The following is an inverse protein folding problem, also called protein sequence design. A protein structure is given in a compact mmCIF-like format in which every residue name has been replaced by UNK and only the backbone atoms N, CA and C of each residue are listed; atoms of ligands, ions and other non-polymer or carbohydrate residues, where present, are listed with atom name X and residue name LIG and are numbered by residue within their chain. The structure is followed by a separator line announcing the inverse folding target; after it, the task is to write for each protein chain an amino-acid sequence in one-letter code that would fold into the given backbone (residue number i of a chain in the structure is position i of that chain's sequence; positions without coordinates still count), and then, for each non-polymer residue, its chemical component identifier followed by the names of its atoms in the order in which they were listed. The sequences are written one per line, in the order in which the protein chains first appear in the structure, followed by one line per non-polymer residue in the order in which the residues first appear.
data_IF_673057426590
#
_entry.id   IF_673057426590
#
_cell.length_a   1.000
_cell.length_b   1.000
_cell.length_c   1.000
_cell.angle_alpha   90.00
_cell.angle_beta   90.00
_cell.angle_gamma   90.00
#
_symmetry.space_group_name_H-M   'P 1'
#
loop_
_entity.id
_entity.type
_entity.pdbx_description
1 polymer ?
#
# COMPACT_ATOMS: atom_id res chain seq x y z
N UNK A 1 14.16 3.71 -47.29
CA UNK A 1 14.94 4.63 -46.23
C UNK A 1 14.28 6.04 -45.83
N UNK A 2 13.00 5.58 -44.81
CA UNK A 2 12.57 6.57 -44.11
C UNK A 2 12.02 5.92 -42.65
N UNK A 3 12.83 5.79 -42.01
CA UNK A 3 12.71 5.63 -40.27
C UNK A 3 13.73 6.36 -39.38
N UNK A 4 14.32 7.49 -39.62
CA UNK A 4 15.21 7.92 -38.42
C UNK A 4 14.86 9.34 -38.32
N UNK A 5 13.66 9.77 -38.42
CA UNK A 5 12.81 10.90 -38.58
C UNK A 5 11.93 10.53 -37.75
N UNK A 6 11.06 9.80 -37.31
CA UNK A 6 10.50 9.10 -35.90
C UNK A 6 10.64 8.90 -34.82
N UNK A 7 12.22 8.23 -34.95
CA UNK A 7 12.65 7.90 -33.84
C UNK A 7 13.23 9.10 -33.00
N UNK A 8 13.94 9.91 -33.47
CA UNK A 8 14.38 11.43 -33.15
C UNK A 8 13.59 12.25 -32.85
N UNK A 9 12.27 12.31 -32.81
CA UNK A 9 11.41 13.32 -32.24
C UNK A 9 10.49 12.79 -30.99
N UNK A 10 10.30 11.31 -30.63
CA UNK A 10 10.18 10.51 -29.31
C UNK A 10 11.29 10.98 -28.39
N UNK A 11 12.52 10.68 -28.80
CA UNK A 11 13.71 11.00 -27.82
C UNK A 11 13.93 12.50 -27.18
N UNK A 12 13.17 13.18 -28.24
CA UNK A 12 13.58 14.83 -27.84
C UNK A 12 12.44 15.37 -27.33
N UNK A 13 10.94 15.42 -27.25
CA UNK A 13 9.99 15.31 -26.27
C UNK A 13 10.15 14.67 -25.29
N UNK A 14 10.33 13.22 -25.24
CA UNK A 14 10.34 12.28 -23.90
C UNK A 14 11.05 13.33 -22.94
N UNK A 15 12.85 13.40 -23.45
CA UNK A 15 13.67 14.69 -22.67
C UNK A 15 13.10 15.66 -21.65
N UNK A 16 12.35 16.29 -22.47
CA UNK A 16 11.61 17.56 -21.92
C UNK A 16 10.56 17.68 -21.26
N UNK A 17 9.48 16.83 -21.20
CA UNK A 17 8.24 15.94 -20.82
C UNK A 17 8.87 14.90 -19.36
N UNK A 18 9.80 14.26 -19.51
CA UNK A 18 10.39 13.44 -18.05
C UNK A 18 11.02 14.89 -17.49
N UNK A 19 11.74 16.11 -17.87
CA UNK A 19 12.40 16.88 -17.25
C UNK A 19 11.35 17.52 -16.39
N UNK A 20 10.13 17.61 -16.83
CA UNK A 20 9.32 18.18 -16.02
C UNK A 20 8.49 17.78 -15.03
N UNK A 21 8.57 16.66 -14.99
CA UNK A 21 8.12 15.91 -13.96
C UNK A 21 8.95 14.90 -13.50
N UNK A 22 10.21 14.18 -13.76
CA UNK A 22 11.46 13.69 -12.69
C UNK A 22 12.15 14.91 -12.55
N UNK A 23 11.64 15.77 -11.43
CA UNK A 23 12.70 17.01 -10.98
C UNK A 23 12.81 16.21 -9.32
N UNK A 24 12.86 14.68 -8.84
CA UNK A 24 13.54 14.40 -7.94
C UNK A 24 12.38 14.86 -6.52
N UNK A 25 10.99 15.19 -7.22
CA UNK A 25 10.17 15.77 -5.91
C UNK A 25 10.36 17.13 -5.65
N UNK A 26 10.78 18.41 -6.51
CA UNK A 26 10.79 19.25 -6.05
C UNK A 26 9.86 20.32 -6.31
N UNK A 27 8.54 19.64 -7.19
CA UNK A 27 7.33 20.15 -7.16
C UNK A 27 6.26 19.44 -6.19
N UNK A 28 6.67 18.24 -6.12
CA UNK A 28 6.28 17.50 -4.80
C UNK A 28 6.02 17.81 -3.32
N UNK A 29 7.43 18.54 -3.05
CA UNK A 29 7.69 19.17 -1.73
C UNK A 29 6.71 20.66 -1.84
N UNK A 30 7.05 21.68 -2.58
CA UNK A 30 6.73 22.45 -2.61
C UNK A 30 5.06 22.70 -2.79
N UNK A 31 4.11 21.77 -3.76
CA UNK A 31 2.64 21.55 -3.52
C UNK A 31 2.49 20.84 -2.72
N UNK A 32 3.40 20.46 -1.37
CA UNK A 32 2.90 19.39 -0.32
C UNK A 32 2.39 17.79 -0.62
N UNK A 33 2.90 17.57 -1.61
CA UNK A 33 2.23 16.12 -2.34
C UNK A 33 2.84 15.30 -1.17
N UNK A 34 2.24 13.87 -0.88
CA UNK A 34 3.17 12.91 -0.53
C UNK A 34 2.57 11.69 -1.13
N UNK A 35 3.16 10.65 -1.16
CA UNK A 35 2.84 9.49 -2.34
C UNK A 35 3.29 8.05 -1.22
N UNK A 36 2.49 7.43 -0.65
CA UNK A 36 2.51 6.42 0.26
C UNK A 36 2.37 5.12 -0.66
N UNK A 37 2.88 4.00 -0.46
CA UNK A 37 2.32 2.72 -1.65
C UNK A 37 2.64 2.07 -0.70
N UNK A 38 1.72 1.14 0.11
CA UNK A 38 1.10 -0.19 0.41
C UNK A 38 1.25 -1.34 -0.17
N UNK A 39 2.01 -2.08 0.73
CA UNK A 39 2.02 -3.47 0.36
C UNK A 39 2.71 -4.80 1.26
N UNK A 40 2.07 -5.50 1.46
CA UNK A 40 2.54 -6.88 2.14
C UNK A 40 3.80 -7.38 1.33
N UNK A 41 4.22 -7.32 0.15
CA UNK A 41 4.98 -7.58 -0.45
C UNK A 41 6.60 -6.87 -0.44
N UNK A 42 6.55 -5.16 0.29
CA UNK A 42 7.43 -4.50 0.28
C UNK A 42 8.33 -5.09 1.46
N UNK A 43 9.61 -5.43 0.78
CA UNK A 43 10.77 -5.83 1.49
C UNK A 43 10.11 -7.64 1.92
N UNK A 44 9.53 -8.35 1.04
CA UNK A 44 8.73 -9.45 1.35
C UNK A 44 8.52 -10.24 0.79
N UNK A 45 9.80 -10.87 -0.22
CA UNK A 45 9.33 -11.08 -1.68
C UNK A 45 8.49 -12.57 -1.45
N UNK A 46 7.08 -12.19 -1.90
CA UNK A 46 6.05 -13.61 -1.75
C UNK A 46 6.02 -14.07 -3.30
N UNK A 47 5.63 -13.48 -4.27
CA UNK A 47 5.42 -13.47 -5.26
C UNK A 47 5.83 -12.27 -6.25
N UNK A 48 4.93 -11.82 -7.23
CA UNK A 48 5.30 -10.89 -8.61
C UNK A 48 4.92 -9.69 -7.95
N UNK A 49 4.20 -9.13 -6.68
CA UNK A 49 4.15 -7.79 -6.60
C UNK A 49 5.33 -7.03 -6.08
N UNK A 50 6.10 -7.76 -5.32
CA UNK A 50 7.58 -7.64 -5.21
C UNK A 50 8.49 -7.60 -5.93
N UNK A 51 8.60 -7.84 -7.70
CA UNK A 51 9.29 -7.79 -8.40
C UNK A 51 8.34 -6.15 -9.19
N UNK A 52 7.20 -6.15 -9.13
CA UNK A 52 7.21 -4.80 -9.33
C UNK A 52 7.03 -3.58 -8.42
N UNK A 53 6.81 -3.62 -7.15
CA UNK A 53 7.54 -2.66 -6.38
C UNK A 53 8.55 -2.04 -6.91
N UNK A 54 9.57 -3.43 -6.58
CA UNK A 54 11.20 -2.80 -6.51
C UNK A 54 11.66 -2.57 -7.80
N UNK A 55 11.05 -2.24 -8.81
CA UNK A 55 11.41 -2.25 -9.93
C UNK A 55 11.14 -0.72 -10.32
N UNK A 56 9.89 -0.38 -9.96
CA UNK A 56 9.20 0.58 -10.15
C UNK A 56 9.31 1.97 -8.72
N UNK A 57 10.25 1.06 -7.80
CA UNK A 57 10.84 2.24 -6.71
C UNK A 57 11.89 3.64 -7.36
N UNK A 58 12.76 2.53 -8.11
CA UNK A 58 13.61 3.99 -8.93
C UNK A 58 12.88 4.85 -9.88
N UNK A 59 11.61 5.07 -10.57
CA UNK A 59 10.59 6.15 -11.06
C UNK A 59 10.22 6.65 -10.15
N UNK A 60 9.23 6.08 -9.29
CA UNK A 60 8.98 6.96 -8.52
C UNK A 60 9.40 7.79 -7.64
N UNK A 61 10.69 7.28 -7.27
CA UNK A 61 11.25 7.94 -6.47
C UNK A 61 12.25 9.61 -7.34
N UNK A 62 12.91 9.14 -8.30
CA UNK A 62 12.89 10.07 -9.56
C UNK A 62 11.64 11.21 -9.74
N UNK A 63 10.45 10.84 -10.03
CA UNK A 63 9.32 11.69 -9.47
C UNK A 63 8.98 12.38 -8.56
N UNK A 64 8.98 11.54 -7.13
CA UNK A 64 8.65 11.99 -5.94
C UNK A 64 9.55 12.59 -4.76
N UNK A 65 10.63 12.47 -5.15
CA UNK A 65 11.70 12.66 -3.72
C UNK A 65 11.41 11.83 -2.68
N UNK A 66 11.88 12.77 -1.71
CA UNK A 66 11.87 12.24 -0.40
C UNK A 66 10.18 12.28 0.18
N UNK A 67 9.13 12.32 -0.82
CA UNK A 67 7.70 12.59 -0.65
C UNK A 67 7.51 11.40 -0.97
N UNK A 68 8.25 10.03 -1.45
CA UNK A 68 7.77 8.97 -1.54
C UNK A 68 8.15 7.94 -0.82
N UNK A 69 6.72 7.26 0.24
CA UNK A 69 7.22 6.40 1.34
C UNK A 69 6.58 4.78 0.59
N UNK A 70 7.30 3.91 1.00
CA UNK A 70 6.95 2.56 0.76
C UNK A 70 6.55 1.90 2.30
N UNK A 71 4.98 1.10 2.96
CA UNK A 71 4.80 0.82 3.56
C UNK A 71 4.37 -0.46 3.70
N UNK A 72 5.32 -1.85 4.47
CA UNK A 72 5.00 -3.06 4.27
C UNK A 72 5.18 -3.44 5.82
N UNK A 73 5.01 -5.12 5.76
CA UNK A 73 5.29 -5.51 7.18
C UNK A 73 7.08 -5.26 7.50
N UNK A 74 7.53 -5.36 8.75
CA UNK A 74 8.64 -5.44 9.74
C UNK A 74 8.75 -7.25 8.89
N UNK A 75 9.98 -7.80 8.64
CA UNK A 75 10.48 -9.03 8.46
C UNK A 75 11.99 -8.61 9.22
N UNK A 76 12.46 -9.28 9.94
CA UNK A 76 13.54 -9.40 10.64
C UNK A 76 14.82 -9.91 9.55
N UNK A 77 14.41 -10.64 9.04
CA UNK A 77 15.73 -11.52 7.99
C UNK A 77 16.07 -10.25 6.48
N UNK A 78 15.17 -9.94 6.16
CA UNK A 78 15.20 -9.14 5.38
C UNK A 78 15.88 -7.52 5.61
N UNK A 79 15.06 -7.38 6.45
CA UNK A 79 15.34 -5.65 7.17
C UNK A 79 17.11 -5.95 7.63
N UNK A 80 17.55 -6.99 7.91
CA UNK A 80 19.14 -6.83 7.94
C UNK A 80 20.19 -6.65 7.20
N UNK A 81 19.27 -7.21 5.71
CA UNK A 81 20.25 -7.55 4.62
C UNK A 81 19.64 -6.30 3.34
N UNK A 82 18.29 -6.15 3.35
CA UNK A 82 18.29 -5.17 2.09
C UNK A 82 17.43 -3.66 3.08
N UNK A 83 17.63 -3.68 4.01
CA UNK A 83 17.43 -2.22 4.19
C UNK A 83 18.03 -1.44 5.13
N UNK A 84 18.81 -0.56 5.09
CA UNK A 84 19.69 0.59 5.84
C UNK A 84 18.83 1.59 6.85
N UNK A 85 18.96 0.83 8.01
CA UNK A 85 17.74 1.51 8.87
C UNK A 85 18.49 2.46 9.59
N UNK A 86 17.19 3.57 9.69
CA UNK A 86 18.45 4.86 9.89
C UNK A 86 17.00 5.42 11.07
N UNK A 87 17.63 6.53 11.46
CA UNK A 87 16.57 7.70 12.29
C UNK A 87 15.96 8.03 11.00
N UNK A 88 14.55 8.60 10.94
CA UNK A 88 14.22 10.15 10.21
C UNK A 88 14.46 10.93 10.31
N UNK A 89 15.03 12.11 9.03
CA UNK A 89 15.50 13.33 9.54
C UNK A 89 14.20 14.20 9.44
N UNK A 90 13.53 13.95 8.77
CA UNK A 90 12.22 14.57 9.10
C UNK A 90 11.43 14.45 10.48
N UNK A 91 11.35 15.86 10.75
CA UNK A 91 10.50 15.82 12.54
C UNK A 91 9.05 14.93 12.34
N UNK A 92 8.22 15.35 11.33
CA UNK A 92 7.11 14.95 11.37
C UNK A 92 7.13 13.23 11.05
N UNK A 93 8.04 12.80 10.15
CA UNK A 93 8.01 11.34 10.43
C UNK A 93 9.15 10.41 11.81
N UNK A 94 9.48 11.24 11.95
CA UNK A 94 10.33 10.68 14.01
C UNK A 94 8.76 10.78 14.92
N UNK A 95 8.13 12.08 14.95
CA UNK A 95 6.94 12.19 15.67
C UNK A 95 5.75 11.22 15.25
N UNK A 96 5.32 10.70 14.43
CA UNK A 96 4.43 9.84 13.93
C UNK A 96 5.03 8.61 14.36
N UNK A 97 6.31 8.05 14.19
CA UNK A 97 6.72 7.10 14.23
C UNK A 97 7.43 7.01 16.13
N UNK A 98 7.26 7.59 16.84
CA UNK A 98 7.80 7.85 18.59
C UNK A 98 5.82 7.41 19.09
N UNK A 99 4.71 8.61 18.32
CA UNK A 99 3.55 8.10 19.06
C UNK A 99 3.16 6.89 18.88
N UNK A 100 2.93 5.99 17.18
CA UNK A 100 3.45 4.40 17.63
C UNK A 100 3.68 4.01 18.95
N UNK A 101 5.22 3.98 18.71
CA UNK A 101 6.01 3.36 19.77
C UNK A 101 5.61 3.46 21.48
N UNK A 102 5.34 4.68 21.62
CA UNK A 102 4.37 5.15 22.81
C UNK A 102 3.03 4.17 23.14
N UNK A 103 2.89 3.88 22.10
CA UNK A 103 1.39 3.16 21.97
C UNK A 103 2.08 1.62 22.21
N UNK A 104 2.80 1.43 22.09
CA UNK A 104 3.47 -0.41 22.17
C UNK A 104 3.44 -0.81 20.81
N UNK A 105 3.41 0.18 19.30
CA UNK A 105 3.19 -0.55 18.19
C UNK A 105 5.04 -0.46 17.36
N UNK A 106 5.66 -0.98 17.63
CA UNK A 106 6.51 -0.99 16.72
C UNK A 106 7.02 -0.89 15.02
N UNK A 107 7.77 0.37 14.64
CA UNK A 107 7.62 0.73 13.28
C UNK A 107 9.16 0.96 12.66
N UNK A 108 9.54 0.38 12.20
CA UNK A 108 10.58 0.42 11.73
C UNK A 108 11.22 1.78 10.76
N UNK A 109 12.00 2.61 10.41
CA UNK A 109 11.93 3.35 9.18
C UNK A 109 13.43 3.11 8.72
N UNK A 110 13.89 3.17 7.34
CA UNK A 110 14.92 3.19 7.04
C UNK A 110 14.96 3.16 5.11
N UNK A 111 15.81 2.91 4.69
CA UNK A 111 16.07 2.80 3.16
C UNK A 111 15.99 1.52 2.10
N UNK A 112 15.43 1.38 1.73
CA UNK A 112 15.24 -0.45 0.86
C UNK A 112 16.73 -0.12 -0.14
N UNK A 113 17.59 -1.20 -0.04
CA UNK A 113 18.69 -1.18 -0.77
C UNK A 113 18.50 -1.81 -2.21
N UNK A 114 17.82 -0.63 -2.75
CA UNK A 114 17.40 -1.05 -4.43
C UNK A 114 18.07 0.06 -5.45
N UNK A 115 17.73 -0.12 -6.57
CA UNK A 115 17.19 1.12 -7.09
C UNK A 115 16.45 2.07 -6.91
N UNK A 116 17.18 3.22 -7.03
CA UNK A 116 15.78 4.56 -6.11
C UNK A 116 15.88 4.70 -4.97
N UNK A 117 16.71 3.79 -3.95
CA UNK A 117 16.58 4.07 -2.86
C UNK A 117 15.61 4.64 -1.54
N UNK A 118 14.36 4.24 -1.83
CA UNK A 118 13.06 4.71 -1.75
C UNK A 118 13.41 4.33 0.13
N UNK A 119 12.27 5.47 0.72
CA UNK A 119 12.50 5.49 2.31
C UNK A 119 11.40 3.82 2.79
N UNK A 120 11.24 3.46 3.49
CA UNK A 120 10.59 2.77 4.02
C UNK A 120 10.08 2.66 5.58
N UNK A 121 8.75 2.47 5.12
CA UNK A 121 8.14 2.06 7.24
C UNK A 121 7.57 0.55 7.36
N UNK A 122 7.83 -0.23 8.00
CA UNK A 122 8.19 -1.53 8.17
C UNK A 122 7.43 -1.99 9.54
N UNK A 123 6.20 -2.64 9.94
CA UNK A 123 5.16 -2.50 10.30
C UNK A 123 6.03 -3.77 11.32
N UNK A 124 6.21 -4.03 12.56
CA UNK A 124 6.51 -5.24 13.17
C UNK A 124 4.65 -5.64 13.98
N UNK A 125 4.32 -6.92 13.00
CA UNK A 125 3.35 -7.46 13.23
C UNK A 125 2.83 -8.05 15.24
N UNK A 126 3.89 -8.27 15.65
CA UNK A 126 4.01 -8.83 16.49
C UNK A 126 3.72 -8.23 17.47
N UNK A 127 4.50 -6.75 17.52
CA UNK A 127 4.04 -5.39 18.94
C UNK A 127 2.38 -5.03 18.87
N UNK A 128 1.95 -5.43 17.98
CA UNK A 128 0.50 -4.84 17.31
C UNK A 128 -0.91 -6.03 17.59
N UNK A 129 -0.19 -7.27 17.38
CA UNK A 129 -1.47 -8.45 18.31
C UNK A 129 -1.86 -8.47 19.14
N UNK A 130 -1.39 -7.70 20.05
CA UNK A 130 -2.44 -7.16 21.38
C UNK A 130 -3.62 -6.33 20.97
N UNK A 131 -3.69 -5.97 20.22
CA UNK A 131 -4.69 -5.01 19.64
C UNK A 131 -5.91 -5.34 18.81
N UNK A 132 -5.63 -7.35 18.58
CA UNK A 132 -6.22 -7.82 17.29
C UNK A 132 -7.66 -7.98 17.36
N UNK A 133 -8.10 -8.43 18.46
CA UNK A 133 -9.23 -8.76 19.25
C UNK A 133 -10.01 -7.08 18.96
N UNK A 134 -9.56 -6.51 19.87
CA UNK A 134 -10.33 -4.99 19.77
C UNK A 134 -10.52 -4.78 17.87
N UNK A 135 -9.11 -4.43 17.61
CA UNK A 135 -9.76 -4.33 16.19
C UNK A 135 -10.23 -5.22 15.14
N UNK A 136 -10.72 -6.75 15.63
CA UNK A 136 -11.41 -7.36 14.82
C UNK A 136 -13.04 -7.19 15.22
N UNK A 137 -13.37 -6.33 16.00
CA UNK A 137 -14.29 -6.32 16.91
C UNK A 137 -14.75 -4.96 16.15
N UNK A 138 -14.00 -3.58 16.33
CA UNK A 138 -13.81 -2.52 15.24
C UNK A 138 -14.50 -2.64 13.95
N UNK A 139 -13.68 -3.93 13.80
CA UNK A 139 -14.02 -3.74 12.04
C UNK A 139 -15.20 -4.63 11.58
N UNK A 140 -15.63 -5.36 12.18
CA UNK A 140 -16.66 -6.16 12.00
C UNK A 140 -18.07 -4.81 12.43
N UNK A 141 -18.00 -4.06 13.50
CA UNK A 141 -18.67 -3.10 13.83
C UNK A 141 -18.79 -2.19 12.50
N UNK A 142 -17.82 -2.02 11.94
CA UNK A 142 -17.61 -0.83 11.02
C UNK A 142 -18.47 -1.27 9.19
N UNK A 143 -17.81 -2.58 9.08
CA UNK A 143 -17.95 -3.01 7.72
C UNK A 143 -18.68 -4.72 7.72
N UNK A 144 -19.69 -4.70 8.67
CA UNK A 144 -19.95 -5.95 8.89
C UNK A 144 -19.17 -7.33 8.31
N UNK A 145 -17.55 -6.87 7.78
CA UNK A 145 -16.48 -8.16 7.50
C UNK A 145 -16.01 -9.11 8.76
N UNK A 146 -16.48 -10.40 8.72
CA UNK A 146 -16.06 -11.39 9.99
C UNK A 146 -14.98 -12.08 9.73
N UNK A 147 -13.74 -12.02 10.87
CA UNK A 147 -12.37 -12.58 10.26
C UNK A 147 -12.46 -13.94 11.11
N UNK A 148 -12.35 -15.38 10.82
CA UNK A 148 -11.95 -16.15 11.70
C UNK A 148 -10.77 -16.16 12.53
N UNK A 149 -10.78 -16.74 13.73
CA UNK A 149 -10.02 -16.54 14.94
C UNK A 149 -8.45 -17.35 13.68
N UNK A 150 -8.59 -18.53 13.74
CA UNK A 150 -7.53 -18.72 12.98
C UNK A 150 -6.70 -18.70 11.67
N UNK A 151 -7.02 -17.84 11.27
CA UNK A 151 -7.08 -17.10 9.51
C UNK A 151 -5.60 -16.45 9.61
N UNK A 152 -4.52 -16.56 10.25
CA UNK A 152 -3.46 -15.75 10.13
C UNK A 152 -3.10 -15.20 9.48
N UNK A 153 -2.99 -15.34 8.14
CA UNK A 153 -3.02 -13.92 6.50
C UNK A 153 -4.00 -12.74 6.98
N UNK A 154 -5.56 -13.76 7.50
CA UNK A 154 -6.15 -12.31 7.62
C UNK A 154 -5.96 -11.52 8.72
N UNK A 155 -5.56 -12.38 9.81
CA UNK A 155 -5.18 -11.26 10.97
C UNK A 155 -4.22 -10.79 10.76
N UNK A 156 -3.08 -10.56 10.01
CA UNK A 156 -2.03 -10.07 9.67
C UNK A 156 -2.56 -8.87 9.15
N UNK A 157 -3.50 -9.18 7.91
CA UNK A 157 -3.79 -8.11 7.21
C UNK A 157 -4.84 -6.71 7.74
N UNK A 158 -5.20 -7.19 9.08
CA UNK A 158 -5.99 -6.14 10.34
C UNK A 158 -4.87 -5.68 10.50
N UNK A 159 -4.11 -6.14 11.18
CA UNK A 159 -2.92 -5.57 11.94
C UNK A 159 -2.36 -4.55 11.21
N UNK A 160 -2.06 -5.00 10.01
CA UNK A 160 -1.12 -4.00 8.78
C UNK A 160 -2.09 -2.42 8.95
N UNK A 161 -3.66 -2.99 8.42
CA UNK A 161 -4.47 -1.79 7.90
C UNK A 161 -4.52 -1.17 8.86
N UNK A 162 -4.78 -1.83 10.10
CA UNK A 162 -4.91 -0.62 11.34
C UNK A 162 -3.69 0.21 11.54
N UNK A 163 -2.76 -0.35 11.37
CA UNK A 163 -1.81 0.32 11.85
C UNK A 163 -1.27 1.27 10.46
N UNK A 164 -1.16 0.65 9.25
CA UNK A 164 -1.62 2.02 8.26
C UNK A 164 -1.93 3.01 8.16
N UNK A 165 -3.43 2.90 8.42
CA UNK A 165 -4.66 3.76 8.43
C UNK A 165 -4.03 4.47 9.54
N UNK A 166 -3.77 4.23 10.53
CA UNK A 166 -3.07 5.25 12.13
C UNK A 166 -1.64 5.78 12.07
N UNK A 167 -0.90 5.17 11.24
CA UNK A 167 0.84 6.07 10.86
C UNK A 167 -0.01 7.20 9.40
N UNK A 168 -0.89 7.14 8.56
CA UNK A 168 -1.53 8.18 8.04
C UNK A 168 -2.15 8.99 8.57
N UNK A 169 -2.80 8.65 9.29
CA UNK A 169 -3.69 9.98 9.77
C UNK A 169 -3.07 10.34 10.66
N UNK A 170 -1.94 10.14 11.36
CA UNK A 170 -1.22 10.99 12.69
C UNK A 170 0.01 11.03 11.35
N UNK A 171 0.54 10.75 10.14
CA UNK A 171 1.13 11.99 9.69
C UNK A 171 0.87 13.24 8.89
N UNK A 172 -0.37 12.55 8.59
CA UNK A 172 -1.44 14.05 8.44
C UNK A 172 -1.58 15.00 9.24
N UNK A 173 -1.49 14.73 10.23
CA UNK A 173 -1.35 15.78 11.67
C UNK A 173 -0.67 16.47 11.58
N UNK A 174 0.71 15.78 11.57
CA UNK A 174 2.32 16.23 11.98
C UNK A 174 2.55 16.59 11.00
N UNK A 175 2.15 16.88 9.36
CA UNK A 175 2.57 17.68 8.28
C UNK A 175 1.53 19.02 8.65
N UNK A 176 0.20 18.91 8.66
CA UNK A 176 -0.54 19.90 9.26
C UNK A 176 -0.47 21.12 10.28
N UNK A 177 0.41 20.25 11.10
CA UNK A 177 0.99 21.47 12.10
C UNK A 177 2.70 22.20 11.68
N UNK A 178 3.15 20.91 10.97
CA UNK A 178 4.72 21.50 10.67
C UNK A 178 4.60 22.28 9.57
N UNK A 179 3.56 22.43 8.30
CA UNK A 179 3.84 23.57 7.15
C UNK A 179 2.57 24.11 7.82
N UNK A 180 1.94 24.24 8.49
CA UNK A 180 0.69 25.20 8.60
C UNK A 180 -0.21 25.13 7.53
N UNK A 181 -0.19 24.03 6.90
CA UNK A 181 -1.23 23.70 6.08
C UNK A 181 -1.59 22.06 5.52
N UNK A 182 -2.91 21.85 5.18
CA UNK A 182 -3.05 20.83 4.67
C UNK A 182 -2.28 19.73 3.85
N UNK A 183 -1.70 18.77 4.03
CA UNK A 183 -1.07 18.09 2.61
C UNK A 183 -1.63 17.36 2.20
N UNK A 184 -1.43 16.99 0.84
CA UNK A 184 -2.02 16.60 -0.43
C UNK A 184 -1.74 14.80 -0.42
N UNK A 185 -2.10 14.30 0.11
CA UNK A 185 -2.03 12.90 0.42
C UNK A 185 -2.10 12.21 -0.50
N UNK A 186 -1.87 10.77 -0.59
CA UNK A 186 -2.06 9.60 -1.54
C UNK A 186 -1.63 8.73 -1.35
N UNK A 187 -2.46 7.61 -1.28
CA UNK A 187 -1.83 6.33 -0.53
C UNK A 187 -2.76 4.98 -1.07
N UNK A 188 -1.19 4.22 -1.88
CA UNK A 188 -1.53 3.67 -3.10
C UNK A 188 -1.57 2.03 -2.11
N UNK A 189 -2.96 1.37 -2.52
CA UNK A 189 -2.95 0.08 -1.79
C UNK A 189 -2.49 -1.14 -2.65
N UNK A 190 -2.11 -2.25 -2.74
CA UNK A 190 -1.95 -3.26 -3.74
C UNK A 190 -2.40 -4.34 -2.76
N UNK A 191 -3.33 -5.30 -3.56
CA UNK A 191 -3.72 -6.32 -3.28
C UNK A 191 -4.56 -6.20 -1.63
N UNK A 192 -5.84 -7.25 -1.50
CA UNK A 192 -6.92 -7.17 -0.57
C UNK A 192 -5.81 -7.23 0.77
N UNK A 193 -4.63 -8.03 1.09
CA UNK A 193 -3.79 -8.10 2.12
C UNK A 193 -3.60 -6.67 2.56
N UNK A 194 -3.42 -5.71 2.00
CA UNK A 194 -3.05 -4.28 2.01
C UNK A 194 -4.34 -3.32 2.40
N UNK A 195 -5.73 -4.01 1.51
CA UNK A 195 -6.59 -3.34 1.30
C UNK A 195 -7.47 -2.60 2.96
N UNK A 196 -7.37 -3.67 3.98
CA UNK A 196 -7.91 -3.26 5.29
C UNK A 196 -7.55 -1.14 5.74
N UNK A 197 -6.46 -1.38 5.20
CA UNK A 197 -5.72 0.07 5.47
C UNK A 197 -6.86 1.05 4.81
N UNK A 198 -7.13 0.51 3.48
CA UNK A 198 -7.85 1.47 2.45
C UNK A 198 -9.03 1.93 3.08
N UNK A 199 -9.74 0.53 3.45
CA UNK A 199 -10.80 0.65 4.12
C UNK A 199 -11.11 1.57 4.94
N UNK A 200 -10.62 1.56 6.27
CA UNK A 200 -10.25 2.36 7.17
C UNK A 200 -9.91 3.99 7.24
N UNK A 201 -9.26 4.17 5.68
CA UNK A 201 -9.27 5.45 5.68
C UNK A 201 -9.98 6.06 5.08
N UNK A 202 -11.13 5.14 4.13
CA UNK A 202 -12.37 5.82 3.56
C UNK A 202 -13.30 6.23 4.54
N UNK A 203 -13.65 4.74 5.84
CA UNK A 203 -14.87 5.07 6.59
C UNK A 203 -14.53 5.89 7.68
N UNK A 204 -13.42 5.87 7.80
CA UNK A 204 -13.33 7.27 9.22
C UNK A 204 -13.08 8.43 8.35
N UNK A 205 -13.30 8.51 6.74
CA UNK A 205 -13.36 10.11 6.09
C UNK A 205 -11.87 10.66 6.43
N UNK A 206 -10.79 10.18 6.51
CA UNK A 206 -9.43 10.39 6.50
C UNK A 206 -9.39 11.94 5.13
N UNK A 207 -8.98 12.40 5.48
CA UNK A 207 -8.64 13.47 3.78
C UNK A 207 -7.17 13.05 3.40
N UNK A 208 -7.26 11.78 2.68
CA UNK A 208 -6.12 11.20 1.94
C UNK A 208 -7.03 10.55 0.16
N UNK A 209 -6.30 10.83 -0.70
CA UNK A 209 -6.65 10.57 -1.49
C UNK A 209 -6.38 8.18 -1.77
N UNK A 210 -7.21 7.32 -1.95
CA UNK A 210 -6.97 6.09 -2.01
C UNK A 210 -6.69 5.88 -3.55
N UNK A 211 -5.58 4.77 -3.88
CA UNK A 211 -5.78 3.96 -5.32
C UNK A 211 -5.47 2.16 -4.61
N UNK A 212 -6.56 1.58 -5.43
CA UNK A 212 -6.26 0.30 -5.18
C UNK A 212 -5.51 -0.51 -6.42
N UNK A 213 -5.38 -0.98 -6.02
CA UNK A 213 -4.43 -1.87 -7.72
C UNK A 213 -5.10 -3.52 -7.26
N UNK A 214 -5.45 -4.39 -7.57
CA UNK A 214 -5.47 -5.61 -8.02
C UNK A 214 -4.47 -6.52 -8.54
N UNK A 215 -3.93 -7.00 -8.69
CA UNK A 215 -2.65 -7.64 -9.46
C UNK A 215 -3.53 -8.71 -9.91
N UNK A 216 -4.19 -9.64 -9.70
CA UNK A 216 -5.13 -10.75 -9.74
C UNK A 216 -6.69 -10.97 -8.73
N UNK A 217 -7.72 -11.02 -9.21
CA UNK A 217 -8.50 -11.32 -8.68
C UNK A 217 -8.32 -12.41 -7.49
N UNK A 218 -9.34 -12.88 -6.44
CA UNK A 218 -8.60 -13.64 -5.46
C UNK A 218 -9.88 -14.54 -6.25
N UNK A 219 -11.15 -14.99 -6.31
CA UNK A 219 -11.73 -15.52 -6.97
C UNK A 219 -11.49 -16.36 -8.21
N UNK A 220 -10.96 -15.50 -9.33
CA UNK A 220 -10.26 -15.83 -10.50
C UNK A 220 -9.29 -16.84 -10.33
N UNK A 221 -8.13 -16.58 -9.85
CA UNK A 221 -7.26 -17.48 -9.43
C UNK A 221 -7.55 -19.00 -8.82
N UNK A 222 -8.85 -18.73 -7.73
CA UNK A 222 -9.57 -20.02 -7.83
C UNK A 222 -10.48 -20.79 -9.08
N UNK A 223 -11.15 -19.96 -9.33
CA UNK A 223 -11.91 -21.07 -10.36
C UNK A 223 -11.17 -21.09 -11.55
N UNK A 224 -9.84 -20.53 -12.03
CA UNK A 224 -9.30 -20.89 -13.21
C UNK A 224 -8.34 -22.34 -12.82
N UNK A 225 -7.95 -22.53 -11.55
CA UNK A 225 -7.40 -23.90 -10.58
C UNK A 225 -8.17 -24.34 -10.89
N UNK A 226 -9.55 -24.60 -10.75
CA UNK A 226 -10.74 -25.82 -11.34
C UNK A 226 -10.89 -26.04 -12.74
N UNK A 227 -10.22 -25.95 -13.34
CA UNK A 227 -10.19 -26.46 -14.83
C UNK A 227 -11.95 -25.71 -15.63
N UNK A 228 -12.19 -25.06 -14.95
CA UNK A 228 -13.85 -24.24 -15.71
C UNK A 228 -13.66 -23.63 -16.87
N UNK A 229 -14.69 -23.32 -17.65
CA UNK A 229 -14.27 -22.76 -18.35
C UNK A 229 -14.78 -21.30 -18.34
N UNK A 230 -13.64 -20.66 -17.86
CA UNK A 230 -13.50 -19.28 -17.04
C UNK A 230 -14.52 -18.08 -17.54
N UNK A 231 -13.64 -18.01 -18.74
CA UNK A 231 -13.98 -16.29 -19.52
C UNK A 231 -14.93 -16.12 -19.94
N UNK A 232 -15.94 -17.17 -20.32
CA UNK A 232 -17.49 -17.98 -21.69
C UNK A 232 -18.44 -17.66 -20.14
N UNK A 233 -17.92 -17.82 -18.98
CA UNK A 233 -19.37 -18.08 -17.83
C UNK A 233 -18.62 -16.87 -16.68
N UNK A 234 -18.32 -16.25 -17.03
CA UNK A 234 -17.97 -14.57 -16.05
C UNK A 234 -19.49 -14.48 -15.38
N UNK A 235 -20.16 -14.34 -16.12
CA UNK A 235 -21.90 -13.82 -15.94
C UNK A 235 -22.55 -14.98 -14.94
N UNK A 236 -21.95 -15.77 -14.72
CA UNK A 236 -22.94 -17.19 -14.37
C UNK A 236 -22.19 -17.54 -13.02
N UNK A 237 -21.70 -16.72 -12.63
CA UNK A 237 -20.73 -17.52 -11.23
C UNK A 237 -21.47 -16.62 -10.37
N UNK A 238 -21.86 -17.58 -9.21
CA UNK A 238 -22.38 -16.76 -7.74
C UNK A 238 -21.75 -16.57 -6.64
N UNK A 239 -20.79 -15.37 -7.20
CA UNK A 239 -19.40 -15.26 -6.47
C UNK A 239 -19.59 -15.26 -4.75
N UNK A 240 -20.62 -14.85 -4.28
CA UNK A 240 -20.75 -15.54 -3.12
C UNK A 240 -20.52 -16.70 -2.26
N UNK A 241 -21.56 -17.42 -3.28
CA UNK A 241 -21.28 -19.13 -2.77
C UNK A 241 -19.86 -19.43 -3.72
N UNK A 242 -18.95 -19.07 -4.55
CA UNK A 242 -17.86 -19.52 -4.77
C UNK A 242 -16.76 -19.22 -3.98
N UNK A 243 -17.25 -18.02 -3.14
CA UNK A 243 -16.13 -17.51 -1.95
C UNK A 243 -16.55 -18.57 -1.05
N UNK A 244 -17.45 -18.67 -0.46
CA UNK A 244 -18.01 -19.28 0.67
C UNK A 244 -18.07 -20.91 0.48
N UNK A 245 -18.14 -21.44 -1.03
CA UNK A 245 -17.79 -23.22 -0.61
C UNK A 245 -16.00 -23.51 -0.68
N UNK A 246 -15.33 -22.38 -0.33
CA UNK A 246 -13.98 -22.56 -0.79
C UNK A 246 -13.71 -21.81 0.40
N UNK A 247 -14.21 -21.25 1.37
CA UNK A 247 -14.08 -21.29 2.68
C UNK A 247 -12.85 -19.66 2.36
N UNK A 248 -12.99 -18.66 1.60
CA UNK A 248 -12.69 -17.81 1.46
C UNK A 248 -13.45 -16.53 1.85
N UNK A 249 -14.80 -16.49 2.24
CA UNK A 249 -15.40 -15.44 2.03
C UNK A 249 -15.58 -14.12 3.03
N UNK A 250 -14.56 -14.04 3.37
CA UNK A 250 -13.89 -12.68 4.76
C UNK A 250 -12.77 -12.43 3.65
N UNK A 251 -11.81 -13.18 2.62
CA UNK A 251 -11.16 -12.76 2.11
C UNK A 251 -11.25 -11.78 0.51
N UNK A 252 -12.56 -12.44 0.43
CA UNK A 252 -13.30 -11.49 -0.80
C UNK A 252 -14.10 -10.71 -0.34
N UNK A 253 -14.54 -10.74 0.61
CA UNK A 253 -15.42 -9.66 1.37
C UNK A 253 -14.48 -8.19 1.14
N UNK A 254 -13.09 -8.42 1.78
CA UNK A 254 -12.02 -7.80 2.07
C UNK A 254 -11.57 -7.13 0.50
N UNK A 255 -11.36 -7.75 -0.63
CA UNK A 255 -10.93 -7.58 -2.01
C UNK A 255 -12.01 -6.24 -2.35
N UNK A 256 -13.19 -7.28 -2.18
CA UNK A 256 -14.52 -6.28 -2.97
C UNK A 256 -14.58 -5.31 -1.85
N UNK A 257 -14.79 -4.89 -1.04
CA UNK A 257 -14.87 -4.01 -0.04
C UNK A 257 -13.96 -2.70 -0.29
N UNK A 258 -12.43 -3.25 -0.40
CA UNK A 258 -11.19 -2.23 -0.71
C UNK A 258 -11.51 -1.74 -2.01
N UNK A 259 -12.15 -2.74 -3.56
CA UNK A 259 -12.27 -2.17 -4.83
C UNK A 259 -12.90 -1.03 -4.65
N UNK A 260 -14.45 -0.95 -3.99
CA UNK A 260 -15.59 -0.02 -3.63
C UNK A 260 -15.02 1.22 -2.77
N UNK A 261 -14.28 0.87 -1.76
CA UNK A 261 -14.18 1.83 -0.79
C UNK A 261 -12.59 2.87 -2.23
N UNK A 262 -12.49 2.36 -2.68
CA UNK A 262 -10.82 3.03 -3.40
C UNK A 262 -11.37 4.37 -3.91
N UNK A 263 -11.02 5.55 -4.04
CA UNK A 263 -11.21 6.42 -4.99
C UNK A 263 -11.02 6.32 -6.73
N UNK A 264 -9.45 5.85 -6.73
CA UNK A 264 -9.10 5.08 -7.91
C UNK A 264 -9.06 3.33 -7.93
N UNK A 265 -9.78 2.85 -8.84
CA UNK A 265 -9.27 1.35 -8.73
C UNK A 265 -8.22 0.91 -10.02
N UNK A 266 -7.20 0.10 -9.92
CA UNK A 266 -6.17 -0.03 -11.02
C UNK A 266 -6.55 -1.82 -11.16
N UNK A 267 -5.84 -2.19 -11.96
CA UNK A 267 -5.99 -3.83 -12.54
C UNK A 267 -4.72 -3.77 -13.28
#
# INVERSE_FOLDING_TARGET
MRSSQMSKRFYRLDNVLNSEYLDNGRKAEEENRWYFEVATEVLNKVGGIHTVIRSKAQISREEMGDQYCLIGPYNESTALTEVEVETPKSPVMRNVINTLKESGVRVVYGHWLIDGYPQVLLVDYGSAAWKLDEWKHDFWNLCNIGVPFQDRETNDAIILGYCVAWILEEFYKQVGLDRGSAPNMLAHFHEWMSGVGLILCRIRHLDIATVFTTHATLLGRYLCAANIDFYNNLHLFHLDREAGERQIYHRYCLERAAVHSAHVFTT
#
